data_IF_255889666637
#
_entry.id   IF_255889666637
#
_cell.length_a   1.000
_cell.length_b   1.000
_cell.length_c   1.000
_cell.angle_alpha   90.00
_cell.angle_beta   90.00
_cell.angle_gamma   90.00
#
_symmetry.space_group_name_H-M   'P 1'
#
loop_
_entity.id
_entity.type
_entity.pdbx_description
1 polymer ?
#
# COMPACT_ATOMS: atom_id res chain seq x y z
N UNK A 1 -9.50 11.18 13.86
CA UNK A 1 -8.13 10.40 14.05
C UNK A 1 -9.30 8.92 13.01
N UNK A 2 -8.90 7.77 13.21
CA UNK A 2 -8.87 5.99 12.64
C UNK A 2 -8.31 5.66 13.85
N UNK A 3 -9.23 4.82 14.50
CA UNK A 3 -9.15 3.60 15.39
C UNK A 3 -9.45 2.18 14.60
N UNK A 4 -8.46 0.98 14.65
CA UNK A 4 -9.13 0.21 13.75
C UNK A 4 -8.96 -1.28 15.18
N UNK A 5 -9.74 -1.95 15.38
CA UNK A 5 -9.89 -3.30 16.42
C UNK A 5 -8.76 -3.63 15.93
N UNK A 6 -8.01 -4.19 16.78
CA UNK A 6 -7.39 -6.03 16.61
C UNK A 6 -7.43 -7.18 17.56
N UNK A 7 -7.50 -8.14 16.94
CA UNK A 7 -7.91 -8.79 17.65
C UNK A 7 -6.55 -9.43 18.36
N UNK A 8 -6.65 -9.48 20.13
CA UNK A 8 -5.83 -10.04 20.95
C UNK A 8 -4.57 -8.44 21.31
N UNK A 9 -4.89 -7.72 20.46
CA UNK A 9 -4.00 -6.55 20.78
C UNK A 9 -4.50 -4.95 21.06
N UNK A 10 -4.06 -4.02 21.43
CA UNK A 10 -4.70 -2.30 21.28
C UNK A 10 -4.85 -1.95 20.22
N UNK A 11 -6.27 -1.45 20.21
CA UNK A 11 -6.55 -0.94 18.72
C UNK A 11 -5.50 -0.19 17.88
N UNK A 12 -5.08 -0.46 17.01
CA UNK A 12 -4.61 0.52 15.79
C UNK A 12 -4.77 1.85 15.24
N UNK A 13 -3.44 2.61 15.34
CA UNK A 13 -4.22 4.15 16.04
C UNK A 13 -3.21 4.81 14.70
N UNK A 14 -3.35 4.71 13.74
CA UNK A 14 -2.46 5.23 12.74
C UNK A 14 -2.45 6.90 12.59
N UNK A 15 -1.24 7.96 12.94
CA UNK A 15 -1.21 8.98 12.86
C UNK A 15 -0.73 9.67 11.61
N UNK A 16 -0.99 10.71 11.05
CA UNK A 16 -0.49 11.73 10.21
C UNK A 16 0.94 12.19 10.62
N UNK A 17 1.18 12.84 9.60
CA UNK A 17 3.09 13.13 9.42
C UNK A 17 2.84 14.67 10.56
N UNK A 18 1.84 14.97 10.56
CA UNK A 18 1.68 16.40 10.94
C UNK A 18 0.99 16.45 12.30
N UNK A 19 0.46 15.43 12.44
CA UNK A 19 -0.32 15.15 13.22
C UNK A 19 -2.27 15.64 13.15
N UNK A 20 -2.67 16.02 12.26
CA UNK A 20 -3.64 17.04 11.64
C UNK A 20 -4.36 15.85 11.10
N UNK A 21 -5.74 16.19 11.35
CA UNK A 21 -6.87 15.93 10.59
C UNK A 21 -7.66 16.61 10.07
N UNK A 22 -7.45 16.62 8.16
CA UNK A 22 -7.85 17.80 7.42
C UNK A 22 -9.43 17.48 7.14
N UNK A 23 -9.96 16.74 7.24
CA UNK A 23 -11.33 15.65 7.40
C UNK A 23 -11.46 15.21 6.51
N UNK A 24 -12.38 15.62 5.36
CA UNK A 24 -12.65 14.86 3.82
C UNK A 24 -11.77 14.91 2.96
N UNK A 25 -11.55 14.59 1.88
CA UNK A 25 -10.55 14.57 1.04
C UNK A 25 -10.85 13.56 0.00
N UNK A 26 -10.23 13.69 -1.12
CA UNK A 26 -10.19 12.91 -2.24
C UNK A 26 -8.75 12.10 -2.13
N UNK A 27 -9.16 10.89 -2.86
CA UNK A 27 -8.27 9.87 -3.22
C UNK A 27 -6.77 9.84 -3.48
N UNK A 28 -7.48 10.50 -4.26
CA UNK A 28 -6.33 11.57 -5.45
C UNK A 28 -5.18 12.76 -4.68
N UNK A 29 -5.83 13.47 -3.47
CA UNK A 29 -5.46 14.39 -2.27
C UNK A 29 -4.26 13.55 -1.60
N UNK A 30 -5.41 12.77 -1.09
CA UNK A 30 -4.87 11.59 0.37
C UNK A 30 -3.70 10.86 -0.46
N UNK A 31 -3.27 10.53 -1.87
CA UNK A 31 -2.43 10.05 -1.97
C UNK A 31 -0.41 10.97 -2.04
N UNK A 32 -1.91 12.28 -2.73
CA UNK A 32 -0.50 13.29 -3.30
C UNK A 32 0.37 13.59 -2.17
N UNK A 33 -0.90 13.72 -1.01
CA UNK A 33 0.23 14.62 0.20
C UNK A 33 0.90 13.04 1.32
N UNK A 34 0.51 11.89 0.61
CA UNK A 34 1.08 11.27 1.36
C UNK A 34 0.50 10.63 3.03
N UNK A 35 -0.99 11.20 3.02
CA UNK A 35 -1.75 11.05 3.92
C UNK A 35 -2.40 9.54 4.72
N UNK A 36 -1.52 8.72 6.03
CA UNK A 36 -1.45 8.08 6.76
C UNK A 36 -2.86 7.26 7.12
N UNK A 37 -3.76 8.39 7.61
CA UNK A 37 -4.83 7.96 7.60
C UNK A 37 -6.24 7.35 6.76
N UNK A 38 -6.02 8.30 5.78
CA UNK A 38 -6.97 7.48 4.42
C UNK A 38 -6.19 6.78 3.76
N UNK A 39 -4.77 6.70 3.66
CA UNK A 39 -4.41 5.15 2.89
C UNK A 39 -4.81 4.10 3.65
N UNK A 40 -5.04 3.98 5.21
CA UNK A 40 -5.06 2.70 6.28
C UNK A 40 -6.84 2.61 5.94
N UNK A 41 -7.61 3.56 5.82
CA UNK A 41 -8.99 3.39 5.36
C UNK A 41 -9.29 2.67 4.08
N UNK A 42 -9.00 3.63 2.93
CA UNK A 42 -8.91 2.84 1.86
C UNK A 42 -8.59 1.61 1.57
N UNK A 43 -7.56 0.99 2.41
CA UNK A 43 -7.17 -0.08 2.20
C UNK A 43 -7.81 -1.17 2.67
N UNK A 44 -8.63 -0.96 3.81
CA UNK A 44 -9.18 -1.31 4.64
C UNK A 44 -11.20 -1.48 3.89
N UNK A 45 -11.48 -0.71 3.44
CA UNK A 45 -12.73 -0.62 2.28
C UNK A 45 -12.29 -1.39 1.29
N UNK A 46 -11.11 -1.54 0.33
CA UNK A 46 -10.59 -2.22 -0.64
C UNK A 46 -10.13 -3.51 -0.16
N UNK A 47 -9.88 -3.85 0.88
CA UNK A 47 -9.66 -5.10 1.69
C UNK A 47 -8.23 -5.49 1.28
N UNK A 48 -7.79 -5.33 2.51
CA UNK A 48 -6.10 -5.79 2.40
C UNK A 48 -5.67 -7.00 2.00
N UNK A 49 -6.25 -8.16 1.38
CA UNK A 49 -6.02 -9.47 0.64
C UNK A 49 -5.82 -8.96 -0.63
N UNK A 50 -7.30 -8.19 -0.95
CA UNK A 50 -7.24 -7.27 -2.84
C UNK A 50 -5.98 -6.61 -2.84
N UNK A 51 -5.60 -5.81 -1.82
CA UNK A 51 -4.53 -5.12 -1.68
C UNK A 51 -3.07 -5.71 -2.10
N UNK A 52 -3.06 -6.63 -0.88
CA UNK A 52 -2.08 -7.85 -1.32
C UNK A 52 -1.99 -8.62 -2.64
N UNK A 53 -3.23 -9.16 -2.97
CA UNK A 53 -3.24 -10.13 -4.09
C UNK A 53 -2.90 -8.94 -5.46
N UNK A 54 -3.24 -7.80 -5.43
CA UNK A 54 -2.58 -6.87 -6.62
C UNK A 54 -0.91 -6.63 -6.54
N UNK A 55 -0.45 -6.63 -5.60
CA UNK A 55 0.85 -5.96 -5.04
C UNK A 55 1.61 -7.93 -5.52
N UNK A 56 1.13 -8.47 -5.46
CA UNK A 56 2.13 -9.96 -5.95
C UNK A 56 1.71 -10.05 -8.19
N UNK A 57 0.60 -8.96 -8.40
CA UNK A 57 0.47 -8.98 -9.69
C UNK A 57 1.03 -8.26 -10.32
N UNK A 58 1.42 -6.94 -9.36
CA UNK A 58 2.29 -6.09 -9.33
C UNK A 58 3.55 -6.72 -9.86
N UNK A 59 4.47 -7.05 -9.07
CA UNK A 59 5.49 -8.23 -9.15
C UNK A 59 6.46 -7.76 -7.63
N UNK A 60 5.72 -7.68 -6.89
CA UNK A 60 6.24 -7.58 -5.18
C UNK A 60 6.10 -9.58 -5.28
N UNK A 61 7.34 -9.36 -4.34
CA UNK A 61 7.27 -11.13 -3.76
C UNK A 61 7.75 -11.20 -2.43
N UNK A 62 7.56 -12.30 -1.90
CA UNK A 62 7.66 -12.44 -0.54
C UNK A 62 6.63 -13.12 0.29
N UNK A 63 6.80 -12.77 1.54
CA UNK A 63 5.52 -12.62 2.73
C UNK A 63 4.95 -11.28 2.87
N UNK A 64 3.37 -10.93 2.20
CA UNK A 64 3.11 -9.72 1.95
C UNK A 64 2.26 -9.58 2.79
N UNK A 65 1.93 -8.74 3.65
CA UNK A 65 1.24 -8.48 5.05
C UNK A 65 -0.12 -7.88 4.23
N UNK A 66 -1.05 -8.41 5.02
CA UNK A 66 -2.61 -8.47 5.07
C UNK A 66 -3.30 -7.76 6.14
N UNK A 67 -1.90 -7.36 7.19
CA UNK A 67 -2.70 -6.21 8.73
C UNK A 67 -3.01 -4.87 7.82
N UNK A 68 -3.68 -4.01 8.63
CA UNK A 68 -3.72 -2.36 8.18
C UNK A 68 -2.68 -1.61 8.18
N UNK A 69 -1.42 -2.00 8.24
CA UNK A 69 -0.33 -1.16 8.49
C UNK A 69 0.62 -1.63 7.13
N UNK A 70 0.16 -2.30 6.75
CA UNK A 70 0.34 -2.50 5.20
C UNK A 70 0.49 -1.39 4.25
N UNK A 71 -0.49 -0.71 4.18
CA UNK A 71 -0.75 0.45 3.68
C UNK A 71 -0.22 1.72 3.89
N UNK A 72 0.96 1.34 4.78
CA UNK A 72 2.10 2.32 4.95
C UNK A 72 3.70 1.98 5.14
N UNK A 73 3.53 0.76 4.44
CA UNK A 73 4.80 0.35 3.62
C UNK A 73 5.76 -0.77 4.82
N UNK A 74 4.51 -1.35 5.26
CA UNK A 74 5.38 -2.23 6.14
C UNK A 74 5.86 -3.59 5.53
N UNK A 75 5.89 -3.79 4.33
CA UNK A 75 6.85 -4.72 3.10
C UNK A 75 8.12 -4.29 3.16
N UNK A 76 9.06 -5.04 2.98
CA UNK A 76 10.29 -5.13 2.34
C UNK A 76 10.14 -5.33 1.05
N UNK A 77 10.79 -4.43 0.27
CA UNK A 77 11.22 -5.20 -1.36
C UNK A 77 12.69 -4.66 -1.81
N UNK A 78 13.52 -5.50 -2.72
CA UNK A 78 14.29 -4.66 -3.64
C UNK A 78 14.17 -4.42 -4.27
N UNK A 79 14.95 -2.70 -4.86
CA UNK A 79 14.66 -1.82 -5.76
C UNK A 79 14.38 -2.42 -7.44
N UNK A 80 14.93 -3.41 -7.61
CA UNK A 80 13.83 -4.21 -8.76
C UNK A 80 12.91 -4.42 -8.65
N UNK A 81 12.67 -4.91 -7.60
CA UNK A 81 10.90 -5.37 -7.25
C UNK A 81 9.86 -4.18 -7.57
N UNK A 82 10.33 -3.38 -6.75
CA UNK A 82 9.97 -1.85 -7.09
C UNK A 82 9.83 -1.35 -8.24
N UNK A 83 10.69 -1.40 -9.00
CA UNK A 83 10.76 -1.25 -10.36
C UNK A 83 9.85 -1.59 -11.33
N UNK A 84 9.64 -3.22 -11.32
CA UNK A 84 8.58 -4.23 -11.45
C UNK A 84 6.79 -3.66 -10.71
N UNK A 85 7.16 -3.50 -10.10
CA UNK A 85 6.12 -3.14 -9.59
C UNK A 85 5.16 -1.64 -10.35
N UNK A 86 6.07 -0.75 -10.22
CA UNK A 86 5.48 0.51 -10.81
C UNK A 86 5.52 0.72 -12.29
N UNK A 87 6.07 -0.71 -12.96
CA UNK A 87 5.20 -0.74 -14.38
C UNK A 87 4.29 -1.30 -14.12
N UNK A 88 3.18 -1.43 -13.50
CA UNK A 88 2.12 -1.82 -13.63
C UNK A 88 1.17 -0.82 -13.96
N UNK A 89 1.35 0.41 -13.66
CA UNK A 89 0.72 1.37 -13.65
C UNK A 89 1.04 1.88 -15.18
N UNK A 90 1.57 1.41 -16.02
CA UNK A 90 1.94 1.07 -17.67
C UNK A 90 1.62 0.42 -18.57
N UNK A 91 1.49 -0.79 -17.99
CA UNK A 91 1.11 -2.42 -18.23
C UNK A 91 -0.14 -2.74 -17.64
N UNK A 92 -1.13 -2.01 -17.59
CA UNK A 92 -2.53 -2.13 -17.22
C UNK A 92 -2.82 -3.00 -15.98
N UNK A 93 -1.93 -2.88 -15.23
CA UNK A 93 -2.43 -3.98 -13.73
C UNK A 93 -0.97 -4.82 -13.18
N UNK A 94 -0.45 -5.02 -14.58
CA UNK A 94 0.71 -6.21 -14.82
C UNK A 94 1.82 -5.58 -14.07
N UNK A 95 2.55 -6.47 -13.65
CA UNK A 95 4.56 -5.76 -13.72
C UNK A 95 4.70 -6.54 -14.99
N UNK A 96 6.01 -5.77 -14.81
CA UNK A 96 6.75 -6.14 -16.33
C UNK A 96 8.13 -6.89 -16.09
N UNK A 97 8.05 -8.05 -16.27
CA UNK A 97 9.15 -9.39 -16.05
C UNK A 97 10.28 -8.45 -16.46
N UNK A 98 11.02 -8.14 -15.74
CA UNK A 98 12.82 -7.49 -15.83
C UNK A 98 13.68 -8.42 -16.54
N UNK A 99 14.19 -7.92 -18.16
CA UNK A 99 15.47 -8.62 -18.63
C UNK A 99 16.83 -8.34 -18.76
N UNK A 100 17.54 -8.56 -17.94
CA UNK A 100 19.33 -7.92 -18.06
C UNK A 100 20.27 -8.01 -19.79
N UNK A 101 19.14 -9.03 -20.52
CA UNK A 101 20.37 -9.75 -21.50
C UNK A 101 19.06 -9.58 -22.36
N UNK A 102 19.44 -8.64 -23.47
CA UNK A 102 19.32 -9.03 -24.61
C UNK A 102 19.36 -9.69 -26.18
N UNK A 103 18.61 -10.10 -26.98
CA UNK A 103 19.12 -11.17 -28.09
C UNK A 103 19.56 -10.00 -29.47
#
# INVERSE_FOLDING_TARGET
SLSVDTEGAPAYEPANYDDEFRGRMTAREALADSRNVPAVRLAQEVGTENVARFARTAGLEGDIPTTPSMALGTLEASPLELATAYSAFAALGRGAKPRVVER
#
